data_IF_875578137055
#
_entry.id   IF_875578137055
#
_cell.length_a   1.000
_cell.length_b   1.000
_cell.length_c   1.000
_cell.angle_alpha   90.00
_cell.angle_beta   90.00
_cell.angle_gamma   90.00
#
_symmetry.space_group_name_H-M   'P 1'
#
loop_
_entity.id
_entity.type
_entity.pdbx_description
1 polymer ?
#
# COMPACT_ATOMS: atom_id res chain seq x y z
N UNK A 1 9.94 -4.35 17.93
CA UNK A 1 9.28 -4.18 16.48
C UNK A 1 10.78 -3.70 16.06
N UNK A 2 11.36 -4.35 15.17
CA UNK A 2 12.62 -3.83 14.01
C UNK A 2 12.09 -3.28 12.77
N UNK A 3 11.77 -1.63 13.17
CA UNK A 3 12.09 -0.82 11.90
C UNK A 3 13.14 -0.77 11.68
N UNK A 4 13.16 -1.79 10.40
CA UNK A 4 14.48 -1.69 9.72
C UNK A 4 14.91 -0.36 8.76
N UNK A 5 15.81 0.33 8.75
CA UNK A 5 16.23 1.59 8.38
C UNK A 5 15.83 1.53 6.99
N UNK A 6 15.69 1.93 5.89
CA UNK A 6 15.36 1.47 4.36
C UNK A 6 15.91 2.80 3.68
N UNK A 7 17.05 2.82 2.53
CA UNK A 7 17.52 3.95 1.97
C UNK A 7 15.93 3.66 0.44
N UNK A 8 16.19 5.49 0.88
CA UNK A 8 14.52 5.35 0.01
C UNK A 8 15.50 6.24 -1.51
N UNK A 9 15.21 6.39 -2.87
CA UNK A 9 15.43 7.66 -3.50
C UNK A 9 14.72 7.97 -4.13
N UNK A 10 14.16 8.81 -4.45
CA UNK A 10 12.87 8.95 -5.06
C UNK A 10 13.54 10.53 -6.40
N UNK A 11 13.36 10.25 -7.63
CA UNK A 11 13.33 11.25 -8.89
C UNK A 11 11.75 11.72 -9.55
N UNK A 12 11.80 12.34 -9.33
CA UNK A 12 10.56 13.34 -10.42
C UNK A 12 10.79 14.74 -11.10
N UNK A 13 10.11 14.49 -12.53
CA UNK A 13 9.60 15.41 -12.94
C UNK A 13 8.80 15.41 -13.77
N UNK A 14 8.19 16.34 -14.62
CA UNK A 14 7.11 16.71 -15.46
C UNK A 14 7.59 17.12 -16.75
N UNK A 15 7.49 16.08 -17.67
CA UNK A 15 7.27 15.74 -18.75
C UNK A 15 6.96 16.79 -19.78
N UNK A 16 6.13 17.47 -19.42
CA UNK A 16 5.25 18.32 -20.35
C UNK A 16 5.08 20.01 -20.06
N UNK A 17 6.03 20.25 -18.79
CA UNK A 17 5.85 21.51 -17.80
C UNK A 17 6.36 22.76 -18.85
N UNK A 18 5.10 24.10 -18.69
CA UNK A 18 5.31 25.03 -19.55
C UNK A 18 6.74 26.28 -18.92
N UNK A 19 7.17 26.42 -19.61
CA UNK A 19 8.24 27.86 -18.99
C UNK A 19 7.91 28.38 -17.49
N UNK A 20 6.34 29.14 -17.96
CA UNK A 20 6.14 29.67 -16.86
C UNK A 20 5.28 29.24 -15.66
N UNK A 21 5.55 27.71 -15.65
CA UNK A 21 4.64 26.81 -14.94
C UNK A 21 5.56 26.33 -13.65
N UNK A 22 5.15 25.86 -12.49
CA UNK A 22 5.72 25.19 -11.05
C UNK A 22 4.87 24.88 -10.64
N UNK A 23 5.46 23.45 -10.23
CA UNK A 23 4.63 22.67 -9.37
C UNK A 23 5.39 22.24 -7.99
N UNK A 24 4.76 21.71 -6.92
CA UNK A 24 4.66 21.53 -5.72
C UNK A 24 4.95 19.89 -5.19
N UNK A 25 5.74 20.23 -4.29
CA UNK A 25 5.85 18.48 -4.00
C UNK A 25 5.99 18.49 -2.80
N UNK A 26 5.90 17.39 -1.74
CA UNK A 26 6.42 17.22 -0.16
C UNK A 26 6.77 15.53 -0.18
N UNK A 27 7.78 15.48 0.73
CA UNK A 27 7.67 13.81 1.27
C UNK A 27 7.99 14.05 2.65
N UNK A 28 7.46 13.14 3.37
CA UNK A 28 6.96 12.97 4.99
C UNK A 28 6.53 11.66 5.60
N UNK A 29 6.98 10.92 6.16
CA UNK A 29 7.33 9.90 6.90
C UNK A 29 5.78 9.54 7.09
N UNK A 30 4.97 8.56 7.67
CA UNK A 30 4.00 8.75 8.08
C UNK A 30 4.33 8.88 9.43
N UNK A 31 3.66 8.92 10.57
CA UNK A 31 3.96 9.41 11.97
C UNK A 31 5.04 10.41 12.24
N UNK A 32 5.55 10.98 11.26
CA UNK A 32 7.14 11.94 11.02
C UNK A 32 6.13 13.30 11.16
N UNK A 33 6.88 14.32 11.91
CA UNK A 33 6.47 15.84 12.36
C UNK A 33 6.78 16.84 11.39
N UNK A 34 7.91 15.83 11.08
CA UNK A 34 8.75 17.50 9.75
C UNK A 34 8.73 16.38 8.81
N UNK A 35 8.88 17.33 7.58
CA UNK A 35 8.78 16.79 6.09
C UNK A 35 10.75 16.88 5.86
N UNK A 36 10.63 15.49 5.51
CA UNK A 36 11.74 14.90 4.04
C UNK A 36 12.20 15.95 3.40
N UNK A 37 10.95 16.59 2.57
CA UNK A 37 11.49 17.76 1.50
C UNK A 37 9.72 17.89 1.31
N UNK A 38 10.25 19.46 0.92
CA UNK A 38 8.78 20.22 0.86
C UNK A 38 9.22 21.63 0.00
N UNK A 39 9.38 21.48 -1.10
CA UNK A 39 9.11 22.76 -2.14
C UNK A 39 7.98 23.26 -2.86
N UNK A 40 7.93 24.48 -2.60
CA UNK A 40 6.44 25.38 -3.07
C UNK A 40 6.54 25.19 -4.56
N UNK A 41 7.71 25.78 -5.24
CA UNK A 41 8.17 25.92 -6.52
C UNK A 41 9.33 25.36 -7.68
N UNK A 42 8.64 24.25 -8.13
CA UNK A 42 9.61 23.27 -8.54
C UNK A 42 9.37 23.50 -10.09
N UNK A 43 10.24 23.66 -10.49
CA UNK A 43 10.88 23.80 -12.38
C UNK A 43 11.18 22.19 -13.24
N UNK A 44 12.70 22.19 -12.13
CA UNK A 44 13.34 20.93 -12.83
C UNK A 44 12.93 19.37 -12.34
N UNK A 45 13.61 18.70 -13.00
CA UNK A 45 14.05 17.58 -12.34
C UNK A 45 14.09 17.62 -11.12
N UNK A 46 13.65 17.29 -9.77
CA UNK A 46 14.23 17.06 -8.49
C UNK A 46 14.70 15.50 -8.40
N UNK A 47 15.67 15.23 -7.52
CA UNK A 47 16.34 13.94 -7.02
C UNK A 47 16.83 14.18 -5.59
N UNK A 48 16.32 13.13 -4.77
CA UNK A 48 16.06 12.92 -2.97
C UNK A 48 16.26 11.43 -2.64
N UNK A 49 17.35 11.21 -2.28
CA UNK A 49 18.48 10.53 -1.50
C UNK A 49 17.96 10.59 -0.05
N UNK A 50 16.86 9.64 1.00
CA UNK A 50 16.72 9.55 2.44
C UNK A 50 16.75 8.16 2.70
N UNK A 51 17.46 8.03 4.04
CA UNK A 51 17.26 7.08 5.03
C UNK A 51 15.93 7.00 5.97
N UNK A 52 14.75 6.23 5.48
CA UNK A 52 13.49 6.06 6.39
C UNK A 52 13.81 5.22 7.93
N UNK A 53 13.23 6.16 8.20
CA UNK A 53 14.10 5.91 9.98
C UNK A 53 12.53 5.77 11.07
N UNK A 54 11.80 6.37 10.83
CA UNK A 54 10.97 7.44 12.01
C UNK A 54 9.39 6.25 11.13
N UNK A 55 8.97 6.30 9.98
CA UNK A 55 7.79 5.91 9.63
C UNK A 55 7.80 4.28 8.57
N UNK A 56 7.02 3.73 9.13
CA UNK A 56 6.51 2.14 8.66
C UNK A 56 6.19 2.40 6.79
N UNK A 57 5.89 3.69 6.21
CA UNK A 57 5.63 4.10 5.14
C UNK A 57 6.24 5.58 4.61
N UNK A 58 6.31 6.03 3.45
CA UNK A 58 6.65 6.89 3.00
C UNK A 58 5.85 8.10 1.93
N UNK A 59 5.07 9.49 2.33
CA UNK A 59 4.03 9.39 1.83
C UNK A 59 4.88 10.55 0.78
N UNK A 60 4.40 10.28 -0.39
CA UNK A 60 4.88 11.49 -1.58
C UNK A 60 3.71 12.07 -1.87
N UNK A 61 3.62 13.19 -2.15
CA UNK A 61 2.36 14.17 -2.76
C UNK A 61 3.32 15.28 -3.81
N UNK A 62 2.33 15.47 -5.12
CA UNK A 62 2.60 16.13 -5.75
C UNK A 62 1.28 16.97 -6.30
N UNK A 63 1.49 18.22 -6.34
CA UNK A 63 0.46 19.19 -6.47
C UNK A 63 1.20 19.31 -8.28
N UNK A 64 0.21 18.97 -8.78
CA UNK A 64 -0.05 19.41 -10.28
C UNK A 64 0.02 20.62 -10.82
N UNK A 65 0.57 21.21 -12.08
CA UNK A 65 0.49 22.67 -12.01
C UNK A 65 -0.81 23.10 -12.71
N UNK A 66 -1.04 23.99 -13.09
CA UNK A 66 -2.60 24.65 -13.44
C UNK A 66 -2.55 24.48 -15.07
N UNK A 67 -1.81 24.17 -16.07
CA UNK A 67 -2.35 23.57 -17.35
C UNK A 67 -2.70 21.68 -16.82
N UNK A 68 -1.78 21.24 -16.15
CA UNK A 68 -2.10 19.74 -15.72
C UNK A 68 -0.60 19.46 -16.43
N UNK A 69 -0.77 17.88 -16.49
CA UNK A 69 0.31 17.36 -17.29
C UNK A 69 1.10 15.71 -16.86
N UNK A 70 1.76 15.22 -17.58
CA UNK A 70 2.74 14.08 -17.07
C UNK A 70 3.34 13.92 -16.33
N UNK A 71 3.06 13.83 -15.09
CA UNK A 71 4.48 13.39 -13.65
C UNK A 71 5.47 11.92 -14.10
N UNK A 72 6.07 12.28 -14.60
CA UNK A 72 7.03 10.98 -14.55
C UNK A 72 7.58 10.86 -13.10
N UNK A 73 8.09 9.68 -12.67
CA UNK A 73 8.70 9.51 -10.95
C UNK A 73 8.80 8.26 -11.42
N UNK A 74 10.18 8.06 -10.56
CA UNK A 74 11.23 6.83 -10.67
C UNK A 74 11.27 7.13 -8.76
N UNK A 75 11.12 5.92 -8.37
CA UNK A 75 10.95 5.73 -6.66
C UNK A 75 12.07 4.20 -6.89
N UNK A 76 12.84 4.46 -6.10
CA UNK A 76 14.25 2.90 -5.71
C UNK A 76 14.05 2.82 -4.20
N UNK A 77 14.20 1.57 -3.98
CA UNK A 77 13.94 1.28 -2.27
C UNK A 77 15.22 0.13 -1.86
N UNK A 78 15.82 0.32 -0.86
CA UNK A 78 17.31 -0.75 -0.50
C UNK A 78 17.90 -0.56 -0.91
N UNK A 79 18.58 -1.75 -1.64
CA UNK A 79 20.12 -1.89 -1.92
C UNK A 79 20.01 -1.16 -3.37
N UNK A 80 18.71 -0.99 -4.09
CA UNK A 80 18.64 -0.66 -5.74
C UNK A 80 18.92 0.95 -5.61
N UNK A 81 18.49 1.73 -4.11
CA UNK A 81 18.95 3.05 -3.75
C UNK A 81 20.18 3.28 -3.56
N UNK A 82 20.83 2.86 -3.21
CA UNK A 82 22.00 2.69 -2.56
C UNK A 82 23.10 3.05 -4.01
N UNK A 83 23.57 3.85 -4.29
CA UNK A 83 24.59 4.76 -5.58
C UNK A 83 25.92 4.29 -5.05
N UNK A 84 26.23 2.67 -5.41
CA UNK A 84 27.60 2.36 -5.31
C UNK A 84 28.51 2.75 -6.18
N UNK A 85 27.98 3.54 -7.63
CA UNK A 85 29.23 4.68 -8.55
C UNK A 85 29.70 5.45 -7.07
N UNK A 86 30.02 5.74 -6.12
CA UNK A 86 30.37 6.18 -5.51
C UNK A 86 31.76 5.80 -4.70
N UNK A 87 31.04 4.34 -4.27
CA UNK A 87 31.95 3.40 -3.57
C UNK A 87 33.04 2.62 -4.11
N UNK A 88 32.62 2.28 -5.67
CA UNK A 88 33.52 1.90 -6.59
C UNK A 88 34.62 3.38 -7.29
N UNK A 89 34.46 4.37 -7.15
CA UNK A 89 35.19 5.38 -6.91
C UNK A 89 36.02 5.79 -5.97
N UNK A 90 35.60 5.24 -4.42
CA UNK A 90 36.78 5.48 -3.65
C UNK A 90 37.41 4.20 -3.23
N UNK A 91 37.32 3.05 -3.69
CA UNK A 91 37.83 1.95 -2.72
C UNK A 91 38.33 1.42 -4.60
N UNK A 92 39.61 1.20 -4.67
CA UNK A 92 40.25 0.26 -5.76
C UNK A 92 40.03 -1.15 -5.26
N UNK A 93 38.94 -1.58 -5.87
CA UNK A 93 38.22 -3.34 -5.33
C UNK A 93 37.92 -3.54 -7.34
N UNK A 94 37.72 -4.80 -7.31
CA UNK A 94 38.53 -5.42 -8.84
C UNK A 94 37.12 -5.80 -8.76
N UNK A 95 36.56 -5.16 -9.66
CA UNK A 95 34.94 -5.75 -10.41
C UNK A 95 34.41 -6.77 -10.21
N UNK A 96 34.88 -7.56 -10.12
CA UNK A 96 34.22 -8.79 -9.73
C UNK A 96 33.57 -9.17 -8.57
N UNK A 97 34.10 -8.49 -7.13
CA UNK A 97 33.77 -8.93 -6.12
C UNK A 97 32.55 -7.57 -5.66
N UNK A 98 32.26 -6.45 -6.25
CA UNK A 98 31.21 -5.82 -6.48
C UNK A 98 30.22 -6.30 -7.02
N UNK A 99 30.61 -6.97 -8.19
CA UNK A 99 29.17 -7.96 -8.78
C UNK A 99 28.70 -9.39 -8.24
N UNK A 100 29.50 -9.71 -7.58
CA UNK A 100 29.21 -11.04 -6.56
C UNK A 100 27.91 -10.24 -5.36
N UNK A 101 28.79 -9.14 -4.84
CA UNK A 101 28.17 -8.38 -3.95
C UNK A 101 26.73 -8.04 -4.06
N UNK A 102 26.36 -7.35 -5.39
CA UNK A 102 25.41 -6.79 -5.74
C UNK A 102 24.28 -8.16 -6.06
N UNK A 103 24.96 -9.55 -6.55
CA UNK A 103 24.05 -10.33 -6.50
C UNK A 103 23.32 -10.87 -5.15
N UNK A 104 24.39 -10.99 -4.33
CA UNK A 104 23.88 -11.60 -2.69
C UNK A 104 23.03 -10.55 -2.65
N UNK A 105 23.05 -9.38 -2.39
CA UNK A 105 22.42 -8.20 -1.96
C UNK A 105 20.75 -8.71 -2.41
N UNK A 106 20.61 -8.70 -4.09
CA UNK A 106 19.73 -8.88 -4.69
C UNK A 106 18.85 -10.35 -4.34
N UNK A 107 19.56 -11.56 -3.98
CA UNK A 107 18.88 -12.40 -3.82
C UNK A 107 18.34 -12.61 -1.80
N UNK A 108 19.00 -11.48 -1.39
CA UNK A 108 18.47 -11.11 0.23
C UNK A 108 17.26 -10.20 0.05
N UNK A 109 17.16 -9.22 -0.72
CA UNK A 109 15.83 -8.73 -0.81
C UNK A 109 14.94 -9.25 -1.61
N UNK A 110 15.29 -10.13 -2.93
CA UNK A 110 13.99 -11.38 -3.05
C UNK A 110 14.00 -12.01 -1.72
N UNK A 111 14.55 -13.07 -1.27
CA UNK A 111 13.86 -13.71 -0.15
C UNK A 111 13.39 -12.89 0.62
N UNK A 112 13.40 -11.58 1.19
CA UNK A 112 12.65 -10.92 2.19
C UNK A 112 11.38 -10.37 1.55
N UNK A 113 11.36 -10.29 0.49
CA UNK A 113 10.21 -9.77 -0.62
C UNK A 113 9.46 -11.34 -0.52
N UNK A 114 9.78 -12.28 -0.59
CA UNK A 114 9.16 -13.59 -1.02
C UNK A 114 8.30 -13.84 0.69
N UNK A 115 8.94 -13.79 1.69
CA UNK A 115 8.11 -13.66 3.26
C UNK A 115 7.90 -13.14 3.53
N UNK A 116 7.85 -11.38 3.15
CA UNK A 116 7.03 -10.25 3.09
C UNK A 116 5.63 -10.82 2.61
N UNK A 117 5.31 -11.71 1.05
CA UNK A 117 4.87 -11.57 0.30
C UNK A 117 3.46 -13.05 1.12
N UNK A 118 4.25 -14.01 1.70
CA UNK A 118 4.01 -15.08 1.89
C UNK A 118 2.89 -14.40 3.51
N UNK A 119 3.48 -13.50 4.42
CA UNK A 119 2.53 -13.01 5.59
C UNK A 119 1.56 -11.95 4.86
N UNK A 120 1.32 -11.08 3.64
CA UNK A 120 0.29 -10.67 3.44
C UNK A 120 -0.62 -11.81 2.66
N UNK A 121 -0.33 -12.75 2.30
CA UNK A 121 -1.62 -13.72 2.01
C UNK A 121 -1.81 -14.42 2.90
N UNK A 122 -1.66 -14.52 4.15
CA UNK A 122 -1.72 -15.18 5.46
C UNK A 122 -2.93 -13.90 6.01
N UNK A 123 -2.68 -13.01 6.08
CA UNK A 123 -2.99 -11.43 6.86
C UNK A 123 -4.79 -11.56 5.56
N UNK A 124 -4.20 -11.68 4.59
CA UNK A 124 -5.68 -11.63 3.81
C UNK A 124 -6.80 -12.77 3.64
N UNK A 125 -5.65 -14.22 3.63
CA UNK A 125 -6.58 -15.39 4.34
C UNK A 125 -7.77 -15.24 5.30
N UNK A 126 -7.17 -14.78 6.11
CA UNK A 126 -7.63 -14.79 7.41
C UNK A 126 -8.49 -13.74 7.71
N UNK A 127 -8.91 -12.59 6.44
CA UNK A 127 -9.73 -11.51 6.49
C UNK A 127 -10.90 -12.45 6.01
N UNK A 128 -10.18 -12.56 4.58
CA UNK A 128 -11.16 -13.60 4.09
C UNK A 128 -12.46 -14.71 4.77
N UNK A 129 -11.28 -15.07 5.35
CA UNK A 129 -12.07 -16.59 6.69
C UNK A 129 -13.61 -16.06 7.55
N UNK A 130 -13.10 -14.56 8.07
CA UNK A 130 -14.01 -13.69 8.95
C UNK A 130 -15.17 -13.50 8.16
N UNK A 131 -14.94 -13.13 6.41
CA UNK A 131 -16.10 -12.11 5.82
C UNK A 131 -17.06 -13.27 5.64
N UNK A 132 -16.53 -14.49 4.86
CA UNK A 132 -17.40 -16.08 4.73
C UNK A 132 -17.93 -16.41 6.14
N UNK A 133 -17.33 -16.25 7.06
CA UNK A 133 -18.19 -16.73 8.80
C UNK A 133 -19.01 -15.98 8.75
N UNK A 134 -19.01 -14.63 8.77
CA UNK A 134 -20.40 -13.73 9.12
C UNK A 134 -21.37 -13.60 8.32
N UNK A 135 -21.41 -13.90 6.84
CA UNK A 135 -22.16 -14.01 5.80
C UNK A 135 -23.10 -15.72 5.61
N UNK A 136 -22.17 -16.77 6.34
CA UNK A 136 -23.11 -17.62 6.56
C UNK A 136 -24.16 -17.80 7.71
N UNK A 137 -23.61 -16.83 9.26
CA UNK A 137 -24.24 -16.48 10.15
C UNK A 137 -25.11 -15.88 9.78
N UNK A 138 -25.36 -15.02 9.13
CA UNK A 138 -26.56 -13.92 8.55
C UNK A 138 -27.24 -14.91 7.60
N UNK A 139 -26.72 -15.55 6.54
CA UNK A 139 -27.63 -16.86 6.25
C UNK A 139 -28.39 -17.59 6.82
N UNK A 140 -27.86 -17.92 7.58
CA UNK A 140 -28.42 -18.66 8.76
C UNK A 140 -29.93 -18.65 9.52
N UNK A 141 -29.23 -17.48 10.02
CA UNK A 141 -29.97 -16.32 10.53
C UNK A 141 -31.79 -16.06 10.19
N UNK A 142 -31.50 -15.80 8.65
CA UNK A 142 -32.34 -15.00 7.65
C UNK A 142 -33.07 -16.16 7.41
N UNK A 143 -32.62 -17.27 7.16
CA UNK A 143 -33.42 -18.77 7.14
C UNK A 143 -34.34 -18.91 8.20
N UNK A 144 -33.90 -18.94 9.60
CA UNK A 144 -34.66 -19.49 10.40
C UNK A 144 -35.78 -18.13 10.61
N UNK A 145 -35.88 -17.20 10.49
CA UNK A 145 -36.75 -16.34 10.41
C UNK A 145 -37.86 -15.81 9.22
N UNK A 146 -37.44 -17.01 8.28
CA UNK A 146 -38.27 -17.01 6.89
C UNK A 146 -39.53 -18.54 7.28
N UNK A 147 -38.73 -19.24 8.38
CA UNK A 147 -39.69 -20.42 8.28
C UNK A 147 -40.31 -20.14 10.09
N UNK A 148 -40.26 -19.32 11.23
CA UNK A 148 -40.65 -18.41 11.91
C UNK A 148 -41.38 -17.83 11.37
N UNK A 149 -41.72 -17.15 10.61
CA UNK A 149 -42.56 -16.31 9.93
C UNK A 149 -43.95 -17.17 9.72
N UNK A 150 -43.23 -18.11 8.55
CA UNK A 150 -44.57 -19.09 8.10
C UNK A 150 -44.96 -19.76 8.83
N UNK A 151 -44.64 -20.12 10.11
CA UNK A 151 -45.32 -20.76 10.86
C UNK A 151 -46.13 -19.83 11.66
N UNK A 152 -45.66 -18.90 12.12
CA UNK A 152 -46.75 -17.58 12.80
C UNK A 152 -47.70 -17.72 11.60
N UNK A 153 -47.51 -17.14 10.69
CA UNK A 153 -48.80 -17.16 9.56
C UNK A 153 -49.47 -18.53 9.12
N UNK A 154 -49.34 -19.69 9.51
CA UNK A 154 -49.88 -21.12 9.29
C UNK A 154 -50.64 -20.62 10.52
N UNK A 155 -49.94 -21.17 12.00
CA UNK A 155 -50.80 -20.28 12.95
C UNK A 155 -52.44 -19.62 12.95
N UNK A 156 -51.96 -18.63 12.88
CA UNK A 156 -52.94 -17.20 12.61
C UNK A 156 -54.23 -17.30 11.36
N UNK A 157 -53.78 -17.95 10.34
CA UNK A 157 -54.76 -18.02 10.04
C UNK A 157 -55.58 -19.43 10.27
N UNK A 158 -54.69 -21.16 10.49
CA UNK A 158 -55.79 -21.64 11.19
C UNK A 158 -56.46 -21.14 12.59
N UNK A 159 -56.17 -20.17 13.39
CA UNK A 159 -56.98 -19.82 14.41
C UNK A 159 -58.35 -18.69 13.97
N UNK A 160 -57.06 -17.95 12.74
CA UNK A 160 -58.27 -17.28 12.00
C UNK A 160 -60.11 -18.06 11.07
N UNK A 161 -59.57 -18.99 10.58
CA UNK A 161 -60.54 -19.82 10.52
C UNK A 161 -61.78 -20.53 11.30
N UNK A 162 -60.84 -21.07 12.08
CA UNK A 162 -61.64 -21.61 13.37
C UNK A 162 -62.28 -20.82 14.15
N UNK A 163 -61.62 -19.30 14.21
CA UNK A 163 -62.59 -18.62 15.00
C UNK A 163 -64.14 -18.00 14.13
N UNK A 164 -64.09 -17.94 12.64
CA UNK A 164 -64.63 -17.43 12.13
C UNK A 164 -65.78 -18.65 11.13
N UNK A 165 -65.64 -20.30 12.08
CA UNK A 165 -66.80 -21.41 11.86
C UNK A 165 -66.50 -20.91 10.44
N UNK A 166 -66.21 -21.11 9.34
CA UNK A 166 -66.17 -21.12 7.68
C UNK A 166 -65.81 -22.96 7.18
N UNK A 167 -65.24 -23.47 8.14
CA UNK A 167 -65.30 -24.98 8.47
C UNK A 167 -65.92 -25.71 9.48
#
# INVERSE_FOLDING_TARGET
MVGKDMFVHITFHFIDLLENEAFSAYIIEEGASKYIYNEGTITNEVSVSFTSIEGPSVIFCVRAPHSGGHLNFSIKFGADARDYSIIAKSTHLDPVDARIQNVLDELSSFHKAQLIGASFIDKTSEKAIQTYHLLARFAIANSVFMIFSTMCYIFYFRHFFRSKKLI
#
